data_IF_057700585377
#
_entry.id   IF_057700585377
#
_cell.length_a   1.000
_cell.length_b   1.000
_cell.length_c   1.000
_cell.angle_alpha   90.00
_cell.angle_beta   90.00
_cell.angle_gamma   90.00
#
_symmetry.space_group_name_H-M   'P 1'
#
loop_
_entity.id
_entity.type
_entity.pdbx_description
1 polymer ?
#
# COMPACT_ATOMS: atom_id res chain seq x y z
N UNK A 1 -19.41 14.24 -6.00
CA UNK A 1 -18.87 14.89 -4.94
C UNK A 1 -17.14 14.27 -4.88
N UNK A 2 -16.74 14.68 -5.87
CA UNK A 2 -15.30 14.11 -6.32
C UNK A 2 -14.33 15.65 -5.72
N UNK A 3 -14.30 15.53 -3.94
CA UNK A 3 -13.51 16.52 -3.41
C UNK A 3 -12.07 16.52 -3.68
N UNK A 4 -11.13 16.01 -4.62
CA UNK A 4 -10.31 15.81 -4.89
C UNK A 4 -9.52 17.29 -5.38
N UNK A 5 -8.70 17.78 -5.25
CA UNK A 5 -8.12 18.58 -6.15
C UNK A 5 -6.94 18.19 -7.00
N UNK A 6 -6.64 18.87 -8.02
CA UNK A 6 -5.97 18.13 -8.58
C UNK A 6 -4.39 18.66 -8.61
N UNK A 7 -4.34 19.56 -7.25
CA UNK A 7 -2.94 19.88 -6.59
C UNK A 7 -2.66 18.15 -5.71
N UNK A 8 -3.57 17.85 -5.21
CA UNK A 8 -3.61 16.82 -4.33
C UNK A 8 -3.25 15.57 -5.02
N UNK A 9 -4.28 15.27 -6.33
CA UNK A 9 -3.63 13.97 -7.41
C UNK A 9 -2.40 14.08 -7.76
N UNK A 10 -1.78 14.82 -8.37
CA UNK A 10 -0.50 15.53 -8.59
C UNK A 10 0.71 15.33 -7.49
N UNK A 11 0.44 15.23 -6.56
CA UNK A 11 1.42 15.42 -5.19
C UNK A 11 1.44 13.76 -5.27
N UNK A 12 0.34 13.04 -4.94
CA UNK A 12 -0.05 11.72 -5.04
C UNK A 12 0.80 10.86 -5.94
N UNK A 13 0.51 11.49 -7.48
CA UNK A 13 1.31 10.79 -8.65
C UNK A 13 2.66 10.91 -8.59
N UNK A 14 3.51 12.28 -7.87
CA UNK A 14 4.18 12.55 -7.90
C UNK A 14 5.39 11.82 -6.57
N UNK A 15 4.55 11.98 -5.68
CA UNK A 15 5.60 11.32 -4.47
C UNK A 15 5.43 10.06 -4.43
N UNK A 16 4.26 8.95 -4.94
CA UNK A 16 3.62 7.86 -5.04
C UNK A 16 4.26 7.00 -6.27
N UNK A 17 4.95 7.59 -7.56
CA UNK A 17 5.88 7.47 -8.78
C UNK A 17 7.00 7.62 -8.50
N UNK A 18 7.82 8.69 -7.91
CA UNK A 18 9.19 8.63 -7.39
C UNK A 18 9.47 7.69 -6.32
N UNK A 19 8.62 7.54 -5.23
CA UNK A 19 8.75 6.34 -4.41
C UNK A 19 8.57 4.80 -4.89
N UNK A 20 8.01 4.73 -5.66
CA UNK A 20 8.03 3.20 -6.64
C UNK A 20 9.39 3.40 -7.59
N UNK A 21 9.59 4.37 -8.30
CA UNK A 21 10.14 3.93 -8.87
C UNK A 21 12.22 4.23 -8.14
N UNK A 22 12.29 5.02 -7.25
CA UNK A 22 13.33 4.72 -6.29
C UNK A 22 13.23 3.09 -5.62
N UNK A 23 12.13 2.80 -5.21
CA UNK A 23 12.05 1.01 -4.57
C UNK A 23 12.71 0.40 -5.73
N UNK A 24 12.02 0.44 -6.79
CA UNK A 24 12.52 -0.35 -8.28
C UNK A 24 14.22 -0.42 -8.42
N UNK A 25 14.31 0.72 -8.87
CA UNK A 25 16.23 1.41 -8.54
C UNK A 25 16.62 0.74 -7.76
N UNK A 26 16.33 0.71 -5.81
CA UNK A 26 17.19 0.16 -5.04
C UNK A 26 16.97 -1.19 -5.17
N UNK A 27 15.82 -1.87 -5.47
CA UNK A 27 15.50 -3.59 -5.14
C UNK A 27 16.41 -3.80 -6.42
N UNK A 28 16.17 -3.52 -7.67
CA UNK A 28 17.51 -4.13 -8.47
C UNK A 28 18.80 -4.15 -8.00
N UNK A 29 19.60 -3.21 -8.04
CA UNK A 29 20.81 -3.24 -7.23
C UNK A 29 21.20 -4.04 -5.64
N UNK A 30 20.29 -3.97 -4.82
CA UNK A 30 20.61 -4.98 -3.98
C UNK A 30 20.41 -6.31 -3.95
N UNK A 31 19.16 -6.56 -4.76
CA UNK A 31 18.63 -8.06 -5.09
C UNK A 31 18.49 -8.80 -3.71
N UNK A 32 18.08 -10.03 -4.13
CA UNK A 32 17.58 -11.05 -3.11
C UNK A 32 16.56 -10.60 -1.98
N UNK A 33 16.76 -10.98 -0.84
CA UNK A 33 15.91 -10.42 0.53
C UNK A 33 15.48 -9.36 0.59
N UNK A 34 16.64 -8.24 0.46
CA UNK A 34 16.82 -6.76 0.58
C UNK A 34 15.71 -6.39 -0.53
N UNK A 35 15.76 -6.66 -1.77
CA UNK A 35 15.29 -6.02 -3.07
C UNK A 35 13.86 -6.27 -2.40
N UNK A 36 13.47 -7.53 -1.95
CA UNK A 36 11.93 -7.96 -1.69
C UNK A 36 11.52 -7.19 -0.24
N UNK A 37 12.34 -6.52 0.46
CA UNK A 37 11.90 -5.26 1.45
C UNK A 37 11.95 -4.33 0.81
N UNK A 38 12.50 -3.74 -0.11
CA UNK A 38 12.26 -2.59 -0.43
C UNK A 38 10.78 -2.55 -1.73
N UNK A 39 10.19 -3.63 -2.52
CA UNK A 39 9.44 -3.76 -3.10
C UNK A 39 8.08 -3.51 -2.25
N UNK A 40 8.01 -3.52 -1.14
CA UNK A 40 7.30 -3.47 -0.10
C UNK A 40 6.61 -1.77 0.23
N UNK A 41 7.83 -0.77 -0.47
CA UNK A 41 8.02 0.37 0.11
C UNK A 41 6.37 1.14 0.48
N UNK A 42 5.94 1.73 0.89
CA UNK A 42 4.67 2.75 2.02
C UNK A 42 4.28 3.93 0.77
N UNK A 43 4.50 3.82 -0.38
CA UNK A 43 4.64 4.99 -1.47
C UNK A 43 3.05 5.49 -1.21
N UNK A 44 1.86 4.82 -1.28
CA UNK A 44 0.70 5.52 -1.32
C UNK A 44 -0.10 6.11 0.11
N UNK A 45 0.97 5.06 1.20
CA UNK A 45 0.89 5.89 2.19
C UNK A 45 1.27 7.15 2.60
N UNK A 46 2.81 7.51 1.98
CA UNK A 46 3.51 8.55 2.06
C UNK A 46 2.81 9.57 1.28
N UNK A 47 2.76 9.42 -0.18
CA UNK A 47 1.74 10.25 -0.67
C UNK A 47 0.58 10.43 0.05
N UNK A 48 -0.23 10.12 0.65
CA UNK A 48 -1.36 10.08 1.08
C UNK A 48 -0.96 11.38 2.52
N UNK A 49 -0.01 10.71 3.53
CA UNK A 49 0.41 11.96 4.24
C UNK A 49 0.82 13.59 4.02
N UNK A 50 1.62 12.87 3.12
CA UNK A 50 2.22 14.16 2.46
C UNK A 50 0.91 15.32 1.66
N UNK A 51 -0.11 14.77 1.13
CA UNK A 51 -1.34 15.45 0.90
C UNK A 51 -2.05 16.02 2.24
N UNK A 52 -2.43 15.09 3.24
CA UNK A 52 -2.60 15.38 4.00
C UNK A 52 -2.45 16.80 5.39
N UNK A 53 -1.02 17.18 4.81
CA UNK A 53 -0.23 18.08 5.43
C UNK A 53 -0.23 19.18 4.70
N UNK A 54 -0.40 18.96 3.36
CA UNK A 54 -1.02 20.09 3.00
C UNK A 54 -2.78 20.55 2.77
N UNK A 55 -3.30 19.75 3.01
CA UNK A 55 -5.02 19.86 3.32
C UNK A 55 -5.28 20.56 4.63
N UNK A 56 -4.56 19.97 5.63
CA UNK A 56 -4.81 20.30 6.98
C UNK A 56 -3.44 21.19 8.01
N UNK A 57 -4.01 21.61 8.88
CA UNK A 57 -2.84 22.88 9.84
C UNK A 57 -3.36 22.12 11.02
N UNK A 58 -2.34 21.87 11.89
CA UNK A 58 -2.72 21.99 13.62
C UNK A 58 -3.31 20.94 14.04
N UNK A 59 -4.04 20.66 15.16
CA UNK A 59 -4.60 19.41 15.79
C UNK A 59 -5.71 18.60 15.18
N UNK A 60 -6.28 19.06 13.99
CA UNK A 60 -6.74 18.21 12.67
C UNK A 60 -5.81 17.60 11.91
N UNK A 61 -4.97 17.95 11.88
CA UNK A 61 -3.71 17.13 11.15
C UNK A 61 -3.15 15.87 12.20
N UNK A 62 -3.31 16.03 13.09
CA UNK A 62 -2.77 14.78 14.20
C UNK A 62 -4.27 14.26 14.25
N UNK A 63 -4.91 14.57 14.31
CA UNK A 63 -6.20 13.47 14.40
C UNK A 63 -6.34 12.96 13.08
N UNK A 64 -6.52 13.52 11.96
CA UNK A 64 -6.43 12.69 10.25
C UNK A 64 -5.47 11.82 10.18
N UNK A 65 -3.85 12.50 10.46
CA UNK A 65 -2.97 11.18 10.20
C UNK A 65 -2.53 10.12 11.64
N UNK A 66 -3.93 10.15 12.50
CA UNK A 66 -4.08 8.64 13.25
C UNK A 66 -4.99 8.16 12.63
N UNK A 67 -6.20 8.89 12.21
CA UNK A 67 -6.69 8.01 11.52
C UNK A 67 -6.54 7.17 10.07
N UNK A 68 -5.66 7.94 9.51
CA UNK A 68 -4.94 7.38 8.39
C UNK A 68 -3.73 6.44 8.56
N UNK A 69 -3.22 6.33 9.67
CA UNK A 69 -2.27 5.38 10.09
C UNK A 69 -2.99 4.12 10.52
N UNK A 70 -4.16 4.25 11.65
CA UNK A 70 -5.03 3.33 11.80
C UNK A 70 -5.45 2.57 10.76
N UNK A 71 -6.02 2.96 9.74
CA UNK A 71 -6.75 2.10 8.75
C UNK A 71 -4.96 1.66 7.76
N UNK A 72 -4.33 2.51 7.65
CA UNK A 72 -2.96 1.93 7.03
C UNK A 72 -2.43 0.57 7.50
N UNK A 73 -2.16 0.50 8.50
CA UNK A 73 -2.23 -0.75 10.12
C UNK A 73 -3.09 -1.96 9.37
N UNK A 74 -4.05 -2.00 9.29
CA UNK A 74 -5.06 -2.96 9.23
C UNK A 74 -4.57 -3.18 7.61
N UNK A 75 -4.88 -2.08 6.46
CA UNK A 75 -4.10 -2.55 5.05
C UNK A 75 -3.11 -3.30 5.08
N UNK A 76 -2.02 -2.85 5.83
CA UNK A 76 -0.73 -4.21 5.89
C UNK A 76 -0.53 -5.06 6.54
N UNK A 77 -1.22 -5.69 7.55
CA UNK A 77 -1.69 -6.65 8.09
C UNK A 77 -2.51 -7.56 7.14
N UNK A 78 -3.72 -6.86 5.80
CA UNK A 78 -3.77 -8.15 4.82
C UNK A 78 -2.61 -8.43 3.84
N UNK A 79 -1.92 -7.44 3.52
CA UNK A 79 -1.05 -7.45 2.90
C UNK A 79 -0.45 -8.16 2.87
N UNK A 80 0.36 -8.27 4.51
CA UNK A 80 1.38 -9.36 4.83
C UNK A 80 0.76 -10.81 4.65
N UNK A 81 -0.46 -11.46 4.73
CA UNK A 81 -1.18 -12.50 4.78
C UNK A 81 -1.43 -12.88 3.63
N UNK A 82 -1.37 -11.85 2.53
CA UNK A 82 -2.02 -11.97 1.29
C UNK A 82 -0.76 -12.72 0.73
N UNK A 83 0.79 -11.61 1.10
CA UNK A 83 2.79 -11.60 0.63
C UNK A 83 2.73 -13.46 1.42
N UNK A 84 2.29 -13.91 2.31
CA UNK A 84 2.68 -15.23 3.09
C UNK A 84 1.66 -16.01 2.10
N UNK A 85 0.35 -16.14 1.70
CA UNK A 85 -0.60 -16.91 1.04
C UNK A 85 0.10 -16.88 -0.04
N UNK A 86 0.34 -16.20 -0.91
CA UNK A 86 1.04 -16.37 -2.29
C UNK A 86 2.63 -16.89 -2.31
N UNK A 87 3.23 -17.10 -1.56
CA UNK A 87 4.48 -17.51 -1.61
C UNK A 87 4.41 -18.64 -1.01
N UNK A 88 3.03 -19.35 -0.44
CA UNK A 88 2.89 -20.74 -0.54
C UNK A 88 2.24 -21.42 -1.89
N UNK A 89 1.44 -20.72 -2.16
CA UNK A 89 0.59 -21.17 -3.69
C UNK A 89 1.59 -20.89 -4.80
N UNK A 90 2.77 -20.13 -4.96
CA UNK A 90 3.73 -19.94 -6.07
C UNK A 90 4.26 -21.37 -5.81
N UNK A 91 4.97 -21.89 -4.55
CA UNK A 91 5.95 -23.21 -4.47
C UNK A 91 5.15 -24.56 -5.18
N UNK A 92 3.66 -23.89 -4.87
CA UNK A 92 2.55 -25.28 -5.57
C UNK A 92 2.29 -25.49 -6.85
N UNK A 93 2.15 -23.83 -7.60
CA UNK A 93 1.26 -23.95 -8.65
C UNK A 93 2.19 -23.39 -9.92
N UNK A 94 2.89 -22.48 -9.70
CA UNK A 94 3.84 -22.34 -10.47
C UNK A 94 3.83 -20.54 -10.71
N UNK A 95 4.41 -19.73 -11.14
CA UNK A 95 4.45 -18.02 -11.23
C UNK A 95 2.94 -17.47 -11.77
N UNK A 96 2.67 -18.39 -13.06
CA UNK A 96 1.67 -17.48 -13.84
C UNK A 96 0.24 -17.51 -12.89
N UNK A 97 0.33 -18.73 -11.91
CA UNK A 97 -1.30 -19.16 -11.21
C UNK A 97 -0.98 -18.63 -9.98
N UNK A 98 0.20 -18.18 -9.19
CA UNK A 98 0.30 -18.22 -8.65
C UNK A 98 0.15 -15.96 -8.43
N UNK A 99 0.54 -15.57 -9.68
CA UNK A 99 0.62 -14.06 -9.52
C UNK A 99 -0.80 -13.73 -9.40
N UNK A 100 -2.07 -14.54 -10.50
CA UNK A 100 -3.13 -13.97 -10.01
C UNK A 100 -3.82 -14.83 -8.98
N UNK A 101 -3.43 -15.66 -8.37
CA UNK A 101 -4.10 -16.13 -6.98
C UNK A 101 -3.45 -14.93 -5.83
N UNK A 102 -2.56 -14.00 -6.00
CA UNK A 102 -2.56 -13.00 -5.25
C UNK A 102 -3.14 -11.86 -5.25
N UNK A 103 -3.37 -11.47 -6.11
CA UNK A 103 -4.57 -10.43 -6.31
C UNK A 103 -5.87 -10.86 -5.94
N UNK A 104 -5.93 -12.21 -6.72
CA UNK A 104 -7.58 -12.80 -5.97
C UNK A 104 -7.68 -12.91 -3.93
N UNK A 105 -6.52 -13.28 -3.74
CA UNK A 105 -6.66 -13.45 -2.25
C UNK A 105 -6.18 -11.85 -1.68
N UNK A 106 -5.74 -11.23 -2.32
CA UNK A 106 -5.46 -9.80 -1.66
C UNK A 106 -7.00 -9.38 -1.33
N UNK A 107 -7.52 -9.08 -3.17
CA UNK A 107 -9.09 -8.62 -3.22
C UNK A 107 -10.17 -9.27 -2.27
N UNK A 108 -10.35 -10.73 -2.04
CA UNK A 108 -11.58 -11.34 -1.16
C UNK A 108 -10.70 -10.98 0.40
N UNK A 109 -9.49 -10.79 1.17
CA UNK A 109 -9.48 -10.36 2.13
C UNK A 109 -9.38 -8.47 2.33
N UNK A 110 -9.26 -8.20 1.37
CA UNK A 110 -9.94 -6.55 1.39
C UNK A 110 -11.35 -6.35 1.76
N UNK A 111 -12.12 -7.38 1.09
CA UNK A 111 -13.53 -7.22 1.09
C UNK A 111 -13.94 -7.86 2.72
N UNK A 112 -13.24 -8.71 3.39
CA UNK A 112 -13.48 -9.48 4.65
C UNK A 112 -13.10 -8.24 5.22
N UNK A 113 -11.94 -7.29 5.18
CA UNK A 113 -11.76 -6.21 6.24
C UNK A 113 -12.58 -5.43 6.23
N UNK A 114 -13.48 -5.00 5.20
CA UNK A 114 -14.46 -4.33 4.91
C UNK A 114 -15.56 -4.25 5.51
N UNK A 115 -15.90 -6.11 5.12
CA UNK A 115 -17.04 -6.61 5.80
C UNK A 115 -17.11 -6.09 7.70
N UNK A 116 -16.38 -7.22 7.73
CA UNK A 116 -15.74 -7.19 9.77
C UNK A 116 -15.55 -5.68 10.25
N UNK A 117 -15.26 -4.85 9.27
CA UNK A 117 -15.30 -3.24 9.92
C UNK A 117 -16.33 -2.82 9.75
N UNK A 118 -17.43 -3.30 9.19
CA UNK A 118 -19.22 -2.72 9.31
C UNK A 118 -20.29 -3.34 10.40
N UNK A 119 -19.56 -4.32 10.77
CA UNK A 119 -20.02 -5.11 11.83
C UNK A 119 -20.14 -4.64 13.42
#
# INVERSE_FOLDING_TARGET
MFGISLASLIIRFVFGGLAVALATVISEKLGGKLGGIFSTFPAVYLAALVTLAVDFRGQSLIQESIHLSSGAVIGIVGCIISVALTAYAVQKIGFRRGAIFSVVSWFILSCLILALKHI
#
